data_IF_952592109550
#
_entry.id   IF_952592109550
#
_cell.length_a   1.000
_cell.length_b   1.000
_cell.length_c   1.000
_cell.angle_alpha   90.00
_cell.angle_beta   90.00
_cell.angle_gamma   90.00
#
_symmetry.space_group_name_H-M   'P 1'
#
loop_
_entity.id
_entity.type
_entity.pdbx_description
1 polymer ?
#
# COMPACT_ATOMS: atom_id res chain seq x y z
N UNK A 1 -19.30 -14.48 5.05
CA UNK A 1 -18.22 -14.06 4.07
C UNK A 1 -16.87 -13.78 4.91
N UNK A 2 -16.13 -15.05 5.26
CA UNK A 2 -14.86 -14.92 5.99
C UNK A 2 -14.14 -16.05 5.87
N UNK A 3 -13.44 -15.96 4.64
CA UNK A 3 -12.55 -17.18 4.35
C UNK A 3 -10.89 -16.43 3.57
N UNK A 4 -11.24 -15.39 3.10
CA UNK A 4 -10.52 -14.42 2.11
C UNK A 4 -8.61 -14.01 2.69
N UNK A 5 -9.14 -13.73 4.23
CA UNK A 5 -7.74 -13.04 5.06
C UNK A 5 -6.60 -13.69 5.02
N UNK A 6 -6.48 -14.95 4.51
CA UNK A 6 -6.04 -16.03 4.77
C UNK A 6 -5.05 -16.09 3.30
N UNK A 7 -5.44 -15.40 2.78
CA UNK A 7 -4.30 -15.49 1.35
C UNK A 7 -2.96 -15.07 1.15
N UNK A 8 -2.65 -14.31 2.36
CA UNK A 8 -1.51 -13.82 2.11
C UNK A 8 -0.88 -14.54 3.90
N UNK A 9 -0.03 -15.54 3.74
CA UNK A 9 0.94 -14.81 4.76
C UNK A 9 2.36 -14.88 5.09
N UNK A 10 2.98 -14.56 6.11
CA UNK A 10 4.08 -13.56 5.67
C UNK A 10 5.43 -14.67 6.08
N UNK A 11 4.88 -15.65 6.17
CA UNK A 11 5.88 -17.06 6.15
C UNK A 11 6.07 -17.07 4.35
N UNK A 12 5.35 -16.64 3.38
CA UNK A 12 4.96 -17.01 2.49
C UNK A 12 6.22 -16.13 1.45
N UNK A 13 6.02 -14.31 2.01
CA UNK A 13 7.33 -13.80 1.61
C UNK A 13 8.47 -13.59 2.49
N UNK A 14 8.82 -13.76 3.65
CA UNK A 14 9.50 -13.79 4.49
C UNK A 14 10.04 -15.35 5.46
N UNK A 15 11.38 -15.47 5.43
CA UNK A 15 12.25 -16.86 6.10
C UNK A 15 11.28 -16.44 7.44
N UNK A 16 10.70 -17.32 8.25
CA UNK A 16 10.08 -17.18 9.56
C UNK A 16 11.49 -17.18 10.63
N UNK A 17 12.43 -17.73 10.22
CA UNK A 17 13.66 -18.05 10.97
C UNK A 17 14.89 -16.87 10.80
N UNK A 18 14.07 -16.01 9.98
CA UNK A 18 14.81 -14.53 9.46
C UNK A 18 14.36 -13.74 10.94
N UNK A 19 14.76 -13.44 11.54
CA UNK A 19 14.91 -12.86 12.77
C UNK A 19 14.63 -10.67 12.45
N UNK A 20 16.12 -10.19 12.33
CA UNK A 20 15.55 -8.81 11.91
C UNK A 20 15.68 -8.45 10.85
N UNK A 21 14.27 -8.12 10.48
CA UNK A 21 13.75 -7.41 8.99
C UNK A 21 14.41 -5.93 9.16
N UNK A 22 15.28 -5.59 8.52
CA UNK A 22 15.49 -3.93 7.99
C UNK A 22 14.45 -3.08 8.06
N UNK A 23 14.07 -2.06 8.64
CA UNK A 23 12.43 -1.47 8.21
C UNK A 23 12.84 -1.16 6.51
N UNK A 24 11.72 -1.77 5.98
CA UNK A 24 11.17 -1.19 4.49
C UNK A 24 10.01 -0.09 4.77
N UNK A 25 10.07 0.99 3.98
CA UNK A 25 9.90 1.85 3.88
C UNK A 25 8.42 2.32 3.12
N UNK A 26 7.63 2.40 3.21
CA UNK A 26 6.59 2.57 2.27
C UNK A 26 6.09 3.91 1.97
N UNK A 27 5.75 4.36 0.62
CA UNK A 27 4.95 5.47 0.05
C UNK A 27 3.79 5.46 -1.01
N UNK A 28 2.92 5.06 -0.44
CA UNK A 28 1.49 4.70 -1.21
C UNK A 28 0.66 6.07 -1.86
N UNK A 29 0.77 6.89 -2.86
CA UNK A 29 -0.06 7.84 -2.94
C UNK A 29 -1.41 7.48 -4.09
N UNK A 30 -2.72 7.63 -3.67
CA UNK A 30 -3.87 7.38 -4.21
C UNK A 30 -4.49 8.29 -4.62
N UNK A 31 -5.18 8.45 -5.95
CA UNK A 31 -5.75 9.62 -6.50
C UNK A 31 -7.45 8.99 -6.85
N UNK A 32 -8.23 9.98 -7.12
CA UNK A 32 -9.50 9.20 -7.71
C UNK A 32 -9.41 8.78 -8.99
N UNK A 33 -8.78 8.90 -9.82
CA UNK A 33 -8.61 8.31 -10.87
C UNK A 33 -9.15 9.48 -12.45
N UNK A 34 -9.51 10.54 -11.63
CA UNK A 34 -9.93 11.62 -12.87
C UNK A 34 -9.20 12.50 -13.07
N UNK A 35 -9.14 13.08 -10.92
CA UNK A 35 -8.33 14.62 -10.51
C UNK A 35 -6.75 13.66 -10.07
N UNK A 36 -5.30 14.29 -10.84
CA UNK A 36 -4.81 13.65 -11.04
C UNK A 36 -3.90 14.81 -9.55
N UNK A 37 -4.51 16.00 -9.89
CA UNK A 37 -3.96 17.18 -8.99
C UNK A 37 -4.11 16.38 -7.31
N UNK A 38 -5.41 15.82 -6.71
CA UNK A 38 -5.56 15.64 -4.98
C UNK A 38 -5.22 14.13 -5.26
N UNK A 39 -4.37 13.57 -3.86
CA UNK A 39 -3.84 12.85 -3.60
C UNK A 39 -4.16 12.68 -2.17
N UNK A 40 -4.76 11.73 -2.06
CA UNK A 40 -4.44 10.88 -0.18
C UNK A 40 -2.74 10.49 -0.45
N UNK A 41 -2.02 10.42 0.66
CA UNK A 41 -0.29 10.03 0.94
C UNK A 41 -0.70 9.25 2.55
N UNK A 42 -0.52 7.60 2.08
CA UNK A 42 0.21 7.06 2.97
C UNK A 42 1.41 6.62 3.21
N UNK A 43 2.11 7.02 4.29
CA UNK A 43 3.74 6.48 4.48
C UNK A 43 3.62 5.58 5.65
N UNK A 44 4.49 4.86 5.71
CA UNK A 44 5.25 3.72 6.78
C UNK A 44 6.32 3.22 6.82
N UNK A 45 6.17 2.27 7.65
CA UNK A 45 7.17 0.83 7.67
C UNK A 45 6.19 -0.43 6.95
N UNK A 46 6.91 -1.20 6.51
CA UNK A 46 6.43 -2.88 6.47
C UNK A 46 7.43 -3.67 7.03
N UNK A 47 6.94 -4.59 7.12
CA UNK A 47 7.61 -5.83 7.16
C UNK A 47 8.21 -6.37 6.02
N UNK A 48 7.90 -6.16 5.09
CA UNK A 48 7.95 -7.10 3.68
C UNK A 48 7.62 -5.78 2.69
N UNK A 49 8.39 -5.42 1.44
CA UNK A 49 8.14 -4.57 0.38
C UNK A 49 7.05 -5.82 -0.42
N UNK A 50 7.30 -6.93 -0.41
CA UNK A 50 6.79 -7.85 -1.78
C UNK A 50 5.37 -7.90 -1.24
N UNK A 51 5.20 -8.19 0.02
CA UNK A 51 3.98 -8.38 0.33
C UNK A 51 2.79 -7.68 0.75
N UNK A 52 3.45 -6.08 1.34
CA UNK A 52 2.23 -4.80 0.78
C UNK A 52 2.49 -4.73 0.17
N UNK A 53 2.99 -4.81 -1.18
CA UNK A 53 2.59 -4.85 -2.74
C UNK A 53 1.47 -5.36 -2.97
N UNK A 54 1.82 -7.02 -3.07
CA UNK A 54 0.32 -7.76 -3.35
C UNK A 54 -0.80 -7.40 -2.94
N UNK A 55 -0.69 -7.78 -1.62
CA UNK A 55 -2.47 -7.06 -0.95
C UNK A 55 -2.78 -6.18 -1.00
N UNK A 56 -1.75 -4.65 -1.06
CA UNK A 56 -2.67 -3.64 -1.77
C UNK A 56 -2.48 -3.53 -3.48
N UNK A 57 -2.41 -4.54 -4.34
CA UNK A 57 -2.55 -4.87 -5.56
C UNK A 57 -3.71 -5.35 -5.60
N UNK A 58 -3.85 -6.38 -4.95
CA UNK A 58 -5.20 -7.02 -4.81
C UNK A 58 -6.43 -6.55 -4.21
N UNK A 59 -6.79 -5.91 -3.21
CA UNK A 59 -7.65 -4.93 -2.27
C UNK A 59 -7.83 -3.83 -3.73
N UNK A 60 -7.38 -3.22 -4.23
CA UNK A 60 -7.05 -2.25 -5.10
C UNK A 60 -8.26 -2.55 -6.06
N UNK A 61 -7.58 -3.40 -6.36
CA UNK A 61 -8.21 -4.61 -8.04
C UNK A 61 -9.29 -4.68 -7.78
N UNK A 62 -9.96 -5.29 -6.82
CA UNK A 62 -10.80 -6.22 -6.52
C UNK A 62 -11.66 -4.78 -6.24
N UNK A 63 -11.57 -3.55 -5.78
CA UNK A 63 -12.20 -2.21 -6.17
C UNK A 63 -12.93 -1.85 -6.88
N UNK A 64 -12.35 -1.78 -8.38
CA UNK A 64 -12.48 -1.76 -9.64
C UNK A 64 -11.12 -0.28 -9.29
N UNK A 65 -9.70 0.04 -8.60
CA UNK A 65 -9.35 0.49 -8.53
C UNK A 65 -8.00 -0.16 -9.79
N UNK A 66 -6.79 0.74 -9.84
CA UNK A 66 -6.08 0.50 -11.27
C UNK A 66 -4.51 0.75 -10.24
N UNK A 67 -3.52 0.26 -10.07
CA UNK A 67 -2.59 0.42 -9.67
C UNK A 67 -1.27 0.97 -10.76
N UNK A 68 -1.28 2.35 -10.62
CA UNK A 68 -0.50 3.90 -11.58
C UNK A 68 0.95 2.64 -11.84
N UNK A 69 1.44 2.69 -10.77
CA UNK A 69 2.95 2.27 -10.84
C UNK A 69 3.17 1.86 -9.67
N UNK A 70 4.20 0.95 -9.51
CA UNK A 70 4.42 0.22 -8.23
C UNK A 70 6.12 0.38 -8.79
N UNK A 71 7.32 0.90 -7.74
CA UNK A 71 8.43 0.67 -7.91
C UNK A 71 9.10 0.58 -6.30
N UNK A 72 9.73 -0.80 -6.65
CA UNK A 72 10.67 -1.35 -5.13
C UNK A 72 12.28 -0.83 -5.73
N UNK A 73 12.63 -0.30 -4.51
CA UNK A 73 13.75 0.24 -4.40
C UNK A 73 14.18 -0.56 -3.63
N UNK A 74 15.57 -1.33 -3.81
CA UNK A 74 16.50 -1.94 -2.89
C UNK A 74 18.17 -0.70 -3.14
N UNK A 75 18.82 -0.43 -2.10
CA UNK A 75 19.91 0.58 -1.97
C UNK A 75 20.91 -0.84 -0.86
N UNK A 76 22.22 -1.62 -1.66
CA UNK A 76 22.91 -2.42 -1.26
C UNK A 76 22.21 -2.89 -0.53
N UNK A 77 21.11 -3.50 -0.53
CA UNK A 77 20.12 -4.54 -0.23
C UNK A 77 19.60 -4.55 1.10
N UNK A 78 19.82 -3.55 2.24
CA UNK A 78 19.69 -3.25 3.51
C UNK A 78 18.39 -2.41 3.53
N UNK A 79 18.50 -1.49 2.42
CA UNK A 79 17.32 -0.68 2.90
C UNK A 79 16.14 -0.83 1.75
N UNK A 80 15.16 -1.39 1.53
CA UNK A 80 14.02 -1.34 0.80
C UNK A 80 12.69 0.00 1.28
N UNK A 81 12.40 -0.08 0.01
CA UNK A 81 11.27 1.19 -0.31
C UNK A 81 10.60 1.11 -1.55
N UNK A 82 9.18 1.02 -1.04
CA UNK A 82 8.35 0.46 -1.70
C UNK A 82 7.31 1.79 -1.91
N UNK A 83 7.09 2.12 -3.20
CA UNK A 83 6.64 3.55 -4.17
C UNK A 83 5.34 3.36 -4.92
N UNK A 84 4.60 3.32 -4.30
CA UNK A 84 3.03 3.23 -5.06
C UNK A 84 2.13 4.16 -5.58
N UNK A 85 1.74 4.67 -6.87
CA UNK A 85 0.71 5.02 -6.87
C UNK A 85 -0.74 4.44 -7.47
N UNK A 86 -1.97 5.00 -7.03
CA UNK A 86 -2.89 4.12 -6.95
C UNK A 86 -4.05 5.07 -7.52
N UNK A 87 -4.83 4.26 -8.34
CA UNK A 87 -6.45 5.04 -8.84
C UNK A 87 -7.26 4.36 -8.27
N UNK A 88 -8.08 5.14 -7.31
CA UNK A 88 -9.11 4.18 -6.44
C UNK A 88 -10.57 5.17 -6.62
N UNK A 89 -10.92 4.20 -7.24
CA UNK A 89 -12.32 4.73 -7.47
C UNK A 89 -13.12 5.18 -6.00
N UNK A 90 -14.18 6.03 -6.31
CA UNK A 90 -14.75 6.85 -4.71
C UNK A 90 -13.85 7.20 -3.69
N UNK A 91 -12.17 7.18 -3.96
CA UNK A 91 -11.39 7.64 -2.61
C UNK A 91 -12.25 8.29 -2.02
N UNK A 92 -12.90 9.42 -2.45
CA UNK A 92 -13.18 10.47 -1.48
C UNK A 92 -15.30 10.67 -1.42
N UNK A 93 -15.64 9.41 -2.09
CA UNK A 93 -17.13 9.04 -2.02
C UNK A 93 -17.85 8.73 -1.02
N UNK A 94 -18.41 8.04 -0.63
CA UNK A 94 -19.75 7.75 0.78
C UNK A 94 -20.02 6.42 0.15
N UNK A 95 -19.34 5.33 1.46
CA UNK A 95 -18.70 5.23 1.79
C UNK A 95 -16.88 5.26 1.14
N UNK A 96 -15.88 6.02 1.93
CA UNK A 96 -15.18 6.56 1.11
C UNK A 96 -13.92 5.49 1.12
N UNK A 97 -13.36 5.29 -0.10
CA UNK A 97 -12.59 3.77 -0.36
C UNK A 97 -11.14 4.28 0.14
N UNK A 98 -10.54 5.01 0.64
CA UNK A 98 -9.47 5.80 1.70
C UNK A 98 -9.44 4.86 2.58
N UNK A 99 -10.45 3.97 3.42
CA UNK A 99 -10.72 3.27 4.59
C UNK A 99 -10.36 2.04 4.08
N UNK A 100 -10.81 1.46 2.97
CA UNK A 100 -10.05 0.33 2.49
C UNK A 100 -8.98 0.16 2.39
N UNK A 101 -8.13 1.35 1.46
CA UNK A 101 -6.81 1.24 1.73
C UNK A 101 -5.89 1.42 2.82
N UNK A 102 -6.55 1.84 3.72
CA UNK A 102 -5.77 1.77 5.37
C UNK A 102 -5.88 0.40 5.38
N UNK A 103 -7.19 -0.61 5.49
CA UNK A 103 -7.23 -1.85 5.87
C UNK A 103 -5.93 -2.39 5.34
N UNK A 104 -6.01 -2.60 3.81
CA UNK A 104 -4.99 -3.17 2.98
C UNK A 104 -3.60 -2.75 3.05
N UNK A 105 -3.39 -1.47 3.85
CA UNK A 105 -2.04 -1.71 4.46
C UNK A 105 -1.72 -1.86 5.61
N UNK A 106 -2.27 -2.30 6.73
CA UNK A 106 -2.38 -2.91 7.31
C UNK A 106 -2.24 -4.17 7.45
N UNK A 107 -3.05 -4.83 6.19
CA UNK A 107 -3.58 -6.52 6.21
C UNK A 107 -2.00 -7.02 5.37
N UNK A 108 -1.35 -6.22 4.84
CA UNK A 108 -0.37 -6.14 4.15
C UNK A 108 0.99 -5.98 5.39
N UNK A 109 1.11 -6.39 6.50
CA UNK A 109 2.14 -5.99 7.29
C UNK A 109 2.48 -4.49 7.42
N UNK A 110 1.71 -3.43 6.61
CA UNK A 110 2.24 -2.27 6.68
C UNK A 110 1.78 -1.17 8.60
N UNK A 111 2.90 -0.78 8.91
CA UNK A 111 2.32 0.88 10.29
C UNK A 111 2.56 2.08 9.45
N UNK A 112 0.99 2.35 9.53
CA UNK A 112 1.40 3.77 9.12
C UNK A 112 1.75 4.72 10.16
N UNK A 113 2.54 5.51 9.49
CA UNK A 113 3.52 6.50 10.48
C UNK A 113 2.45 8.12 9.78
N UNK A 114 2.26 8.33 8.73
CA UNK A 114 1.21 9.42 8.45
C UNK A 114 0.47 9.38 7.41
N UNK A 115 -0.30 10.06 7.53
CA UNK A 115 -1.77 10.07 6.34
C UNK A 115 -1.88 11.64 5.69
N UNK A 116 -1.80 11.74 4.70
CA UNK A 116 -2.09 13.27 4.97
C UNK A 116 -2.51 13.48 3.34
N UNK A 117 -3.19 14.52 2.94
CA UNK A 117 -3.93 15.05 1.70
C UNK A 117 -2.86 16.01 0.91
N UNK A 118 -2.36 15.92 -0.35
CA UNK A 118 -1.35 16.25 -1.55
C UNK A 118 -2.52 17.12 -2.47
N UNK A 119 -2.20 18.45 -2.48
CA UNK A 119 -2.96 19.31 -3.50
C UNK A 119 -2.40 20.14 -4.29
N UNK A 120 -1.54 19.60 -5.74
CA UNK A 120 -0.87 19.97 -6.28
C UNK A 120 -1.40 21.41 -7.19
N UNK A 121 -1.92 21.85 -6.99
CA UNK A 121 -1.87 23.16 -7.71
C UNK A 121 -1.24 23.87 -8.92
N UNK A 122 -1.83 23.07 -9.80
CA UNK A 122 -1.13 23.95 -10.93
C UNK A 122 -1.86 25.27 -11.55
#
# INVERSE_FOLDING_TARGET
MVQRVQRYQESDYMDPEQGLCLGALFDIAATNGLDMGRKLCILGFCRSVEMLSDVVEDIVVEQGGEVVSAEKASNDGLNERLTMRLAVPYLWGVPPASETLHLAVRSGGGIVEKVYWRWDFL
#
